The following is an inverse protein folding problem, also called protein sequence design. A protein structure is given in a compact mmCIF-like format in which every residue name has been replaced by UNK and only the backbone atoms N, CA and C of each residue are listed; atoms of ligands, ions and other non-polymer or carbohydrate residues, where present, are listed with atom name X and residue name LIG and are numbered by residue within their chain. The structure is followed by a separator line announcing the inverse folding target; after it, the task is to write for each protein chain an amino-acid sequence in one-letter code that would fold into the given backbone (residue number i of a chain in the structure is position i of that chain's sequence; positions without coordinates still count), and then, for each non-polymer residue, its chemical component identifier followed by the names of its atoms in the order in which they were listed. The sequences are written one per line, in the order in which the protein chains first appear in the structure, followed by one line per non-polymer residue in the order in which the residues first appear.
data_IF_982070102472
#
_entry.id   IF_982070102472
#
_cell.length_a   1.000
_cell.length_b   1.000
_cell.length_c   1.000
_cell.angle_alpha   90.00
_cell.angle_beta   90.00
_cell.angle_gamma   90.00
#
_symmetry.space_group_name_H-M   'P 1'
#
loop_
_entity.id
_entity.type
_entity.pdbx_description
1 polymer ?
#
# COMPACT_ATOMS: atom_id res chain seq x y z
N UNK A 1 -8.80 0.55 -26.28
CA UNK A 1 -7.52 1.39 -25.26
C UNK A 1 -7.47 0.50 -24.17
N UNK A 2 -6.28 0.39 -23.80
CA UNK A 2 -5.63 -0.49 -22.50
C UNK A 2 -6.74 -0.02 -21.64
N UNK A 3 -7.22 -1.28 -20.79
CA UNK A 3 -7.87 -1.22 -19.49
C UNK A 3 -6.69 -0.64 -18.18
N UNK A 4 -8.07 -0.30 -17.56
CA UNK A 4 -7.31 0.58 -16.30
C UNK A 4 -6.52 0.03 -15.72
N UNK A 5 -6.44 -1.89 -15.23
CA UNK A 5 -5.35 -2.01 -14.43
C UNK A 5 -3.90 -2.14 -15.23
N UNK A 6 -3.96 -1.80 -16.61
CA UNK A 6 -2.60 -2.63 -17.45
C UNK A 6 -2.20 -1.12 -17.49
N UNK A 7 -2.93 -0.04 -17.18
CA UNK A 7 -2.56 1.51 -16.80
C UNK A 7 -1.59 1.96 -15.59
N UNK A 8 -2.13 0.94 -14.68
CA UNK A 8 -1.91 1.40 -13.12
C UNK A 8 -0.63 0.40 -13.60
N UNK A 9 -0.57 -0.69 -14.37
CA UNK A 9 1.05 -1.27 -14.85
C UNK A 9 2.05 -0.88 -15.03
N UNK A 10 1.56 -0.37 -16.03
CA UNK A 10 2.35 1.08 -16.54
C UNK A 10 3.28 1.79 -15.47
N UNK A 11 2.28 2.46 -15.12
CA UNK A 11 2.56 2.99 -13.74
C UNK A 11 3.02 2.49 -12.53
N UNK A 12 3.00 1.45 -12.10
CA UNK A 12 3.68 0.55 -11.43
C UNK A 12 5.26 0.31 -12.13
N UNK A 13 5.36 -0.25 -13.36
CA UNK A 13 6.75 0.22 -14.16
C UNK A 13 7.38 1.44 -13.98
N UNK A 14 6.40 2.34 -14.75
CA UNK A 14 7.43 3.95 -14.41
C UNK A 14 7.80 3.67 -13.38
N UNK A 15 7.37 3.78 -11.80
CA UNK A 15 7.58 3.57 -10.69
C UNK A 15 8.74 3.07 -10.31
N UNK A 16 9.23 1.27 -10.27
CA UNK A 16 9.92 0.63 -10.63
C UNK A 16 11.42 1.22 -10.45
N UNK A 17 11.20 2.29 -12.10
CA UNK A 17 12.65 2.45 -12.82
C UNK A 17 13.01 3.34 -12.36
N UNK A 18 11.73 4.35 -11.93
CA UNK A 18 12.42 6.30 -11.23
C UNK A 18 12.92 5.48 -9.84
N UNK A 19 12.81 4.71 -9.18
CA UNK A 19 13.44 4.05 -7.85
C UNK A 19 14.26 3.26 -8.13
N UNK A 20 14.64 2.90 -9.21
CA UNK A 20 15.61 1.90 -9.41
C UNK A 20 17.34 2.88 -9.75
N UNK A 21 17.76 2.33 -8.74
CA UNK A 21 19.80 3.19 -8.69
C UNK A 21 19.42 4.24 -8.04
N UNK A 22 18.79 4.86 -7.15
CA UNK A 22 18.60 5.51 -6.03
C UNK A 22 19.53 4.94 -4.49
N UNK A 23 20.46 5.57 -4.48
CA UNK A 23 21.20 5.17 -3.17
C UNK A 23 20.71 5.44 -1.80
N UNK A 24 20.99 5.31 -0.22
CA UNK A 24 20.54 5.59 0.74
C UNK A 24 21.74 5.00 1.58
N UNK A 25 22.38 6.05 2.11
CA UNK A 25 23.48 6.37 3.11
C UNK A 25 23.19 5.49 4.09
N UNK A 26 24.06 5.45 5.46
CA UNK A 26 24.04 4.68 6.06
C UNK A 26 23.46 5.43 7.30
N UNK A 27 22.22 4.64 8.06
CA UNK A 27 22.49 3.46 8.81
C UNK A 27 21.43 2.52 7.90
N UNK A 28 21.01 2.76 6.70
CA UNK A 28 20.31 2.04 5.55
C UNK A 28 21.44 0.98 4.94
N UNK A 29 21.48 -0.36 5.09
CA UNK A 29 22.22 -0.86 4.57
C UNK A 29 21.31 -2.07 3.73
N UNK A 30 20.30 -1.86 3.44
CA UNK A 30 19.18 -2.93 2.92
C UNK A 30 17.76 -1.96 2.19
N UNK A 31 17.78 -2.58 1.22
CA UNK A 31 16.32 -1.62 0.38
C UNK A 31 15.60 -3.02 -0.44
N UNK A 32 14.25 -3.38 0.06
CA UNK A 32 13.88 -4.06 -0.68
C UNK A 32 12.23 -3.19 -1.65
N UNK A 33 12.65 -3.55 -2.75
CA UNK A 33 11.20 -3.46 -3.97
C UNK A 33 10.40 -4.55 -4.07
N UNK A 34 9.27 -4.91 -3.26
CA UNK A 34 8.11 -5.75 -3.79
C UNK A 34 7.83 -6.27 -5.36
N UNK A 35 7.65 -4.80 -6.00
CA UNK A 35 6.58 -4.36 -7.26
C UNK A 35 7.59 -5.15 -8.25
N UNK A 36 9.17 -5.53 -7.86
CA UNK A 36 10.15 -6.16 -8.36
C UNK A 36 10.11 -7.95 -8.37
N UNK A 37 10.66 -8.35 -6.91
CA UNK A 37 10.65 -9.57 -6.84
C UNK A 37 9.18 -10.33 -6.43
N UNK A 38 8.25 -9.45 -6.20
CA UNK A 38 6.88 -10.36 -6.02
C UNK A 38 6.13 -9.67 -7.36
N UNK A 39 6.28 -9.10 -8.07
CA UNK A 39 5.38 -8.71 -9.66
C UNK A 39 4.35 -9.99 -9.55
N UNK A 40 4.24 -10.96 -9.63
CA UNK A 40 3.78 -11.92 -10.24
C UNK A 40 2.08 -11.56 -9.42
N UNK A 41 2.32 -11.65 -8.17
CA UNK A 41 0.38 -11.58 -7.31
C UNK A 41 0.53 -9.81 -7.25
N UNK A 42 1.07 -9.12 -7.08
CA UNK A 42 0.84 -7.77 -7.41
C UNK A 42 0.37 -7.21 -9.05
N UNK A 43 1.03 -7.80 -9.62
CA UNK A 43 0.00 -7.76 -10.86
C UNK A 43 -1.88 -8.76 -11.13
N UNK A 44 -1.41 -9.32 -10.36
CA UNK A 44 -3.00 -10.10 -10.39
C UNK A 44 -3.75 -9.91 -9.39
N UNK A 45 -3.08 -8.79 -8.39
CA UNK A 45 -4.01 -7.68 -7.23
C UNK A 45 -4.88 -6.38 -8.35
N UNK A 46 -3.57 -6.27 -9.27
CA UNK A 46 -3.98 -5.04 -9.92
C UNK A 46 -5.08 -5.55 -11.13
N UNK A 47 -4.79 -6.27 -11.99
CA UNK A 47 -5.99 -7.04 -12.92
C UNK A 47 -7.10 -7.34 -12.43
N UNK A 48 -7.28 -7.96 -11.47
CA UNK A 48 -8.27 -8.69 -10.53
C UNK A 48 -8.85 -7.92 -9.96
N UNK A 49 -8.49 -6.85 -9.37
CA UNK A 49 -9.26 -5.68 -8.69
C UNK A 49 -8.95 -4.18 -8.76
N UNK A 50 -8.15 -3.80 -9.83
CA UNK A 50 -7.81 -2.29 -10.13
C UNK A 50 -8.37 -1.90 -11.51
N UNK A 51 -9.03 -3.24 -12.22
CA UNK A 51 -9.54 -2.71 -13.61
C UNK A 51 -11.13 -1.84 -13.56
N UNK A 52 -11.41 -1.43 -12.92
CA UNK A 52 -12.64 -0.46 -12.82
C UNK A 52 -12.05 1.02 -11.81
N UNK A 53 -13.22 2.05 -11.93
CA UNK A 53 -13.21 2.96 -10.58
C UNK A 53 -13.45 2.76 -10.13
N UNK A 54 -13.31 3.51 -8.83
CA UNK A 54 -14.03 2.75 -7.20
C UNK A 54 -14.43 4.01 -6.77
N UNK A 55 -15.10 3.87 -5.76
CA UNK A 55 -15.92 5.47 -4.85
C UNK A 55 -14.98 5.47 -3.96
N UNK A 56 -13.90 4.77 -3.21
CA UNK A 56 -12.80 4.49 -1.73
C UNK A 56 -11.41 4.39 -2.64
N UNK A 57 -10.73 5.04 -2.30
CA UNK A 57 -9.01 4.89 -2.42
C UNK A 57 -8.67 4.99 -1.03
N UNK A 58 -8.11 3.73 -0.36
CA UNK A 58 -7.41 3.50 0.69
C UNK A 58 -5.88 3.63 0.66
N UNK A 59 -5.06 4.69 0.87
CA UNK A 59 -3.67 4.56 0.80
C UNK A 59 -2.67 4.41 2.04
N UNK A 60 -1.75 3.21 2.33
CA UNK A 60 -0.93 3.01 3.26
C UNK A 60 0.51 3.87 3.15
N UNK A 61 1.02 3.91 3.72
CA UNK A 61 2.56 4.82 3.77
C UNK A 61 3.61 3.67 2.89
N UNK A 62 4.09 2.20 3.38
CA UNK A 62 4.95 1.55 3.07
C UNK A 62 4.53 -0.23 3.09
N UNK A 63 5.17 -0.62 2.77
CA UNK A 63 5.35 -2.16 3.00
C UNK A 63 5.53 -2.64 4.37
N UNK A 64 5.10 -3.54 4.92
CA UNK A 64 5.79 -4.03 6.34
C UNK A 64 6.25 -5.41 5.93
N UNK A 65 7.22 -5.94 6.54
CA UNK A 65 8.15 -6.77 6.53
C UNK A 65 7.42 -8.52 6.73
N UNK A 66 6.26 -8.28 7.11
CA UNK A 66 5.55 -9.73 6.69
C UNK A 66 4.01 -9.86 6.30
N UNK A 67 3.83 -8.59 5.34
CA UNK A 67 2.76 -8.56 4.27
C UNK A 67 3.37 -8.04 3.28
N UNK A 68 3.01 -6.78 2.46
CA UNK A 68 3.20 -6.61 1.19
C UNK A 68 4.82 -7.01 0.35
N UNK A 69 6.04 -6.72 1.79
CA UNK A 69 6.98 -7.37 1.46
C UNK A 69 7.46 -8.40 1.08
N UNK A 70 6.37 -10.05 1.62
CA UNK A 70 5.89 -11.12 1.26
C UNK A 70 5.47 -11.41 0.30
N UNK A 71 4.25 -10.56 -0.10
CA UNK A 71 2.81 -11.08 -1.16
C UNK A 71 2.96 -10.22 -2.12
N UNK A 72 3.56 -8.64 -1.98
CA UNK A 72 3.24 -7.73 -3.51
C UNK A 72 2.13 -7.29 -3.19
N UNK A 73 0.97 -7.53 -2.28
CA UNK A 73 -0.23 -6.75 -1.94
C UNK A 73 -0.39 -6.06 -0.94
N UNK A 74 -0.87 -4.74 -1.21
CA UNK A 74 -0.83 -3.51 0.26
C UNK A 74 -1.13 -4.13 1.15
N UNK A 75 -1.05 -3.97 2.78
CA UNK A 75 -1.13 -4.36 3.89
C UNK A 75 -1.39 -5.77 4.03
N UNK A 76 -0.55 -6.90 2.58
CA UNK A 76 -0.98 -7.98 2.41
C UNK A 76 -0.60 -8.95 3.31
N UNK A 77 -1.34 -9.46 4.49
CA UNK A 77 -1.41 -10.64 5.10
C UNK A 77 -1.44 -11.93 4.72
N UNK A 78 -0.91 -12.88 4.57
CA UNK A 78 -0.76 -14.00 3.95
C UNK A 78 -1.84 -14.68 3.88
N UNK A 79 -2.72 -15.06 4.89
CA UNK A 79 -4.00 -15.24 4.66
C UNK A 79 -4.81 -15.10 4.24
N UNK A 80 -5.04 -13.35 4.35
CA UNK A 80 -6.15 -12.71 3.67
C UNK A 80 -5.58 -12.46 2.36
N UNK A 81 -4.60 -12.09 1.69
CA UNK A 81 -4.45 -12.43 0.65
C UNK A 81 -4.40 -13.90 -0.26
N UNK A 82 -3.92 -15.06 0.41
CA UNK A 82 -4.12 -15.92 -0.20
C UNK A 82 -5.67 -16.79 -0.28
N UNK A 83 -6.43 -16.96 0.88
CA UNK A 83 -7.41 -17.29 1.06
C UNK A 83 -8.44 -16.35 0.83
N UNK A 84 -8.79 -15.32 1.16
CA UNK A 84 -9.96 -14.37 1.28
C UNK A 84 -9.53 -14.02 -0.51
N UNK A 85 -8.44 -13.36 -0.76
CA UNK A 85 -8.56 -12.48 -1.91
C UNK A 85 -8.59 -13.46 -3.00
N UNK A 86 -7.78 -14.80 -3.01
CA UNK A 86 -7.56 -15.90 -4.01
C UNK A 86 -6.22 -15.59 -4.60
N UNK A 87 -5.14 -14.87 -4.41
CA UNK A 87 -4.03 -14.74 -5.00
C UNK A 87 -3.15 -15.14 -4.14
N UNK A 88 -2.24 -15.62 -5.10
CA UNK A 88 -0.99 -17.27 -4.51
C UNK A 88 0.00 -17.19 -6.23
N UNK A 89 0.83 -16.34 -6.32
CA UNK A 89 1.91 -16.41 -7.52
C UNK A 89 3.25 -16.86 -6.65
N UNK A 90 4.29 -17.20 -7.64
CA UNK A 90 5.85 -17.19 -7.24
C UNK A 90 5.82 -15.82 -7.00
N UNK A 91 6.93 -15.81 -5.70
CA UNK A 91 7.70 -14.89 -5.24
C UNK A 91 9.23 -14.68 -5.21
N UNK A 92 9.90 -14.05 -6.03
CA UNK A 92 11.19 -14.21 -5.45
C UNK A 92 12.11 -13.71 -4.42
N UNK A 93 12.99 -13.82 -4.68
CA UNK A 93 14.00 -12.78 -3.33
C UNK A 93 14.33 -11.55 -4.10
N UNK A 94 14.90 -10.09 -3.27
CA UNK A 94 15.53 -9.05 -3.42
C UNK A 94 17.14 -9.76 -3.79
N UNK A 95 17.47 -8.80 -4.60
CA UNK A 95 19.30 -9.19 -4.49
C UNK A 95 19.86 -8.91 -3.51
N UNK A 96 19.91 -7.79 -2.62
CA UNK A 96 20.66 -8.27 -1.46
C UNK A 96 19.49 -8.30 -0.02
N UNK A 97 19.34 -9.34 0.22
CA UNK A 97 18.38 -9.88 1.53
C UNK A 97 19.08 -9.83 3.01
N UNK A 98 18.20 -9.25 3.72
CA UNK A 98 18.84 -9.35 4.96
C UNK A 98 18.49 -10.37 5.37
N UNK A 99 19.54 -11.37 6.59
CA UNK A 99 19.37 -12.47 6.91
C UNK A 99 17.94 -12.64 8.09
N UNK A 100 17.48 -11.69 8.99
CA UNK A 100 16.86 -11.47 10.08
C UNK A 100 15.42 -10.98 9.06
N UNK A 101 15.26 -10.78 7.70
CA UNK A 101 14.19 -10.54 7.43
C UNK A 101 14.31 -11.27 5.84
N UNK A 102 14.44 -12.63 5.82
CA UNK A 102 13.75 -13.18 4.49
C UNK A 102 12.44 -12.75 3.44
N UNK A 103 12.68 -12.88 2.72
CA UNK A 103 11.74 -12.89 1.96
C UNK A 103 11.08 -14.54 1.14
N UNK A 104 9.98 -14.92 2.32
CA UNK A 104 9.92 -16.31 1.69
C UNK A 104 7.84 -16.55 1.14
N UNK A 105 8.03 -15.78 0.99
CA UNK A 105 6.92 -15.27 0.13
C UNK A 105 5.43 -16.09 0.45
N UNK A 106 4.32 -16.64 -0.22
CA UNK A 106 3.64 -17.17 0.33
C UNK A 106 3.69 -18.17 1.78
N UNK A 107 4.96 -18.46 1.48
CA UNK A 107 5.54 -19.74 3.06
C UNK A 107 5.69 -18.79 3.71
N UNK A 108 5.89 -17.90 4.23
CA UNK A 108 6.05 -17.42 5.08
C UNK A 108 5.35 -17.20 6.43
N UNK A 109 5.43 -18.00 7.39
CA UNK A 109 5.04 -18.40 8.58
C UNK A 109 4.45 -17.24 9.86
N UNK A 110 4.46 -15.71 9.44
CA UNK A 110 4.52 -14.52 10.31
C UNK A 110 3.11 -14.14 9.44
N UNK A 111 2.21 -14.18 10.24
CA UNK A 111 1.07 -12.98 10.27
C UNK A 111 1.33 -11.24 10.66
N UNK A 112 1.65 -10.46 9.48
CA UNK A 112 1.54 -9.15 9.96
C UNK A 112 0.26 -8.74 10.80
N UNK A 113 0.64 -8.32 11.64
CA UNK A 113 -1.27 -7.52 12.52
C UNK A 113 -1.75 -6.52 11.73
N UNK A 114 -0.90 -5.57 11.15
CA UNK A 114 -1.71 -4.64 10.53
C UNK A 114 -2.08 -5.04 9.48
N UNK A 115 -1.56 -5.72 8.11
CA UNK A 115 -3.04 -6.42 7.41
C UNK A 115 -3.65 -7.12 7.49
N UNK A 116 -3.65 -8.16 8.92
CA UNK A 116 -4.67 -8.89 9.46
C UNK A 116 -6.08 -7.67 10.24
N UNK A 117 -5.38 -6.74 10.55
CA UNK A 117 -6.52 -6.19 10.98
C UNK A 117 -7.26 -5.32 10.32
N UNK A 118 -6.54 -4.65 8.93
CA UNK A 118 -7.60 -3.86 7.87
C UNK A 118 -8.11 -4.87 7.07
N UNK A 119 -7.67 -6.33 6.64
CA UNK A 119 -8.39 -6.99 5.41
C UNK A 119 -9.29 -8.10 6.67
N UNK A 120 -8.91 -8.18 7.71
CA UNK A 120 -9.84 -8.58 8.70
C UNK A 120 -11.71 -8.15 8.76
N UNK A 121 -11.16 -6.83 9.39
CA UNK A 121 -12.02 -5.98 8.78
C UNK A 121 -13.20 -5.63 7.73
N UNK A 122 -12.45 -5.96 6.05
CA UNK A 122 -13.12 -5.79 5.70
C UNK A 122 -14.22 -7.29 5.40
N UNK A 123 -12.81 -8.30 5.71
CA UNK A 123 -13.25 -9.43 5.13
C UNK A 123 -14.77 -9.88 5.83
N UNK A 124 -15.07 -9.37 7.30
CA UNK A 124 -15.85 -9.28 7.88
C UNK A 124 -17.44 -8.76 7.91
N UNK A 125 -17.00 -7.32 6.65
CA UNK A 125 -18.04 -6.49 6.31
C UNK A 125 -18.37 -7.29 4.97
N UNK A 126 -17.63 -7.88 3.95
CA UNK A 126 -17.81 -8.23 2.92
C UNK A 126 -17.04 -9.30 2.21
N UNK A 127 -18.03 -10.69 2.93
CA UNK A 127 -17.72 -11.93 2.70
C UNK A 127 -16.74 -12.52 1.35
N UNK A 128 -17.27 -11.43 0.03
CA UNK A 128 -16.53 -12.47 -0.83
C UNK A 128 -15.75 -10.68 -1.58
N UNK A 129 -13.90 -10.80 -1.83
CA UNK A 129 -13.23 -9.71 -1.90
C UNK A 129 -14.02 -8.92 -3.29
N UNK A 130 -14.37 -9.54 -3.98
CA UNK A 130 -15.29 -8.83 -5.47
C UNK A 130 -16.20 -7.89 -4.96
N UNK A 131 -17.00 -7.73 -3.80
CA UNK A 131 -17.78 -6.78 -2.94
C UNK A 131 -17.30 -5.75 -2.42
N UNK A 132 -15.68 -5.96 -1.70
CA UNK A 132 -15.02 -4.54 -1.73
C UNK A 132 -14.45 -3.88 -2.18
N UNK A 133 -14.13 -4.96 -3.31
CA UNK A 133 -13.63 -3.97 -4.69
C UNK A 133 -14.11 -4.07 -5.71
N UNK A 134 -15.20 -3.68 -5.74
CA UNK A 134 -15.89 -3.21 -6.43
C UNK A 134 -16.61 -1.16 -6.18
N UNK A 135 -16.28 -1.16 -4.96
CA UNK A 135 -15.83 0.28 -4.77
C UNK A 135 -15.01 0.88 -4.35
N UNK A 136 -14.22 -0.15 -3.02
CA UNK A 136 -12.71 0.33 -2.58
C UNK A 136 -11.55 -0.15 -3.31
N UNK A 137 -10.09 0.09 -3.20
CA UNK A 137 -9.21 -0.31 -3.82
C UNK A 137 -7.81 0.16 -2.13
N UNK A 138 -7.19 -0.08 -2.67
CA UNK A 138 -6.05 -0.35 -1.26
C UNK A 138 -4.65 0.13 -2.34
N UNK A 139 -3.74 1.07 -1.74
CA UNK A 139 -2.75 1.31 -2.73
C UNK A 139 -1.57 1.61 -0.97
N UNK A 140 -0.75 0.97 -1.34
CA UNK A 140 0.45 1.99 -0.79
C UNK A 140 1.40 2.80 -1.62
N UNK A 141 1.90 4.63 -0.92
CA UNK A 141 2.24 5.72 -1.18
C UNK A 141 3.93 5.30 -1.75
N UNK A 142 4.54 4.45 -0.72
CA UNK A 142 5.96 4.60 -1.37
C UNK A 142 6.16 2.60 -1.33
N UNK A 143 6.71 2.14 -2.29
CA UNK A 143 6.76 0.57 -2.69
C UNK A 143 7.99 0.13 -1.82
N UNK A 144 9.20 0.82 -1.28
CA UNK A 144 10.25 0.39 -0.80
C UNK A 144 10.47 0.39 0.59
N UNK A 145 10.97 -0.49 1.29
CA UNK A 145 11.24 -0.88 2.17
C UNK A 145 12.67 -0.70 2.55
N UNK A 146 13.07 0.03 3.93
CA UNK A 146 14.28 0.70 4.02
C UNK A 146 14.80 -0.04 5.60
N UNK A 147 15.88 -0.31 5.70
CA UNK A 147 16.60 -1.42 7.01
C UNK A 147 18.19 -1.37 7.16
N UNK A 148 18.29 -0.98 8.77
CA UNK A 148 19.62 -1.07 9.49
C UNK A 148 19.95 -2.38 9.63
N UNK A 149 21.64 -2.43 9.63
CA UNK A 149 22.21 -3.78 9.16
C UNK A 149 21.77 -4.49 10.40
N UNK A 150 20.75 -4.23 11.33
CA UNK A 150 20.00 -5.07 12.29
C UNK A 150 19.17 -5.73 12.30
N UNK A 151 18.56 -5.42 10.60
CA UNK A 151 17.15 -5.59 10.41
C UNK A 151 16.40 -4.59 10.30
N UNK A 152 16.42 -3.60 11.25
CA UNK A 152 15.26 -2.56 11.95
C UNK A 152 15.05 -1.55 10.94
N UNK A 153 13.55 -1.91 10.69
CA UNK A 153 12.78 -0.92 9.88
C UNK A 153 12.99 0.53 10.27
N UNK A 154 13.52 1.06 9.01
CA UNK A 154 13.60 2.43 9.11
C UNK A 154 11.85 3.29 7.68
N UNK A 155 11.51 3.94 8.80
CA UNK A 155 9.90 4.22 7.82
C UNK A 155 10.62 5.62 7.00
N UNK A 156 9.85 6.30 6.21
CA UNK A 156 10.00 7.46 5.13
C UNK A 156 10.38 8.47 5.86
N UNK A 157 9.81 9.09 7.23
CA UNK A 157 9.75 9.85 7.96
C UNK A 157 11.39 10.02 8.58
N UNK A 158 12.23 8.59 8.85
CA UNK A 158 13.97 8.92 9.41
C UNK A 158 14.74 8.63 8.05
N UNK A 159 14.30 9.08 6.89
CA UNK A 159 15.69 9.09 5.93
C UNK A 159 15.76 10.47 5.97
N UNK A 160 17.21 10.89 5.75
CA UNK A 160 17.25 12.12 4.95
C UNK A 160 16.39 12.78 3.67
N UNK A 161 16.06 14.25 4.19
CA UNK A 161 15.14 14.72 3.02
C UNK A 161 15.66 14.69 1.56
N UNK A 162 16.94 14.88 1.67
CA UNK A 162 17.46 14.53 0.61
C UNK A 162 17.53 13.19 -0.29
N UNK A 163 17.70 12.11 0.30
CA UNK A 163 17.52 11.21 -0.20
C UNK A 163 15.83 10.90 -0.49
N UNK A 164 15.12 11.21 0.35
CA UNK A 164 13.39 11.15 0.41
C UNK A 164 12.85 12.05 -0.95
N UNK A 165 13.56 12.77 -1.44
CA UNK A 165 12.97 14.05 -2.28
C UNK A 165 13.11 13.71 -3.68
N UNK A 166 13.70 12.35 -4.17
CA UNK A 166 13.37 11.82 -5.55
C UNK A 166 12.37 10.86 -4.98
N UNK A 167 12.47 10.19 -3.80
CA UNK A 167 11.26 9.07 -3.94
C UNK A 167 10.12 9.99 -3.33
N UNK A 168 9.91 10.60 -3.10
CA UNK A 168 9.23 11.67 -2.96
C UNK A 168 8.12 11.97 -4.36
N UNK A 169 8.96 12.15 -4.78
CA UNK A 169 8.57 12.97 -6.59
C UNK A 169 8.21 11.98 -7.41
N UNK A 170 8.56 10.48 -7.29
CA UNK A 170 8.30 9.70 -7.73
C UNK A 170 6.81 8.87 -7.23
N UNK A 171 6.57 8.78 -5.89
CA UNK A 171 5.77 8.28 -5.68
C UNK A 171 4.67 9.04 -5.80
N UNK A 172 4.62 10.35 -5.50
CA UNK A 172 3.67 11.87 -5.75
C UNK A 172 3.27 11.17 -7.35
N UNK A 173 3.71 11.21 -8.29
CA UNK A 173 3.59 10.97 -9.77
C UNK A 173 2.46 9.48 -9.92
N UNK A 174 3.22 8.42 -9.21
CA UNK A 174 2.66 7.10 -9.39
C UNK A 174 0.96 7.37 -8.54
N UNK A 175 1.15 7.70 -7.59
CA UNK A 175 -0.18 8.25 -6.47
C UNK A 175 -1.23 8.93 -7.47
N UNK A 176 -0.86 9.91 -8.70
CA UNK A 176 -1.81 10.96 -9.17
C UNK A 176 -2.30 9.97 -10.02
N UNK A 177 -1.15 8.99 -11.07
CA UNK A 177 -1.94 8.04 -11.60
C UNK A 177 -2.89 7.84 -11.21
N UNK A 178 -2.84 6.83 -10.25
CA UNK A 178 -4.07 6.16 -9.23
C UNK A 178 -5.05 6.78 -9.23
N UNK A 179 -4.92 8.00 -8.88
CA UNK A 179 -6.30 8.95 -8.57
C UNK A 179 -6.86 9.47 -10.07
N UNK A 180 -6.09 9.74 -10.91
CA UNK A 180 -6.63 10.18 -12.24
C UNK A 180 -7.28 8.92 -12.67
N UNK A 181 -6.92 7.36 -12.96
CA UNK A 181 -7.41 6.36 -13.34
C UNK A 181 -8.63 5.52 -12.61
N UNK A 182 -8.66 5.48 -11.39
CA UNK A 182 -9.51 5.12 -10.98
C UNK A 182 -10.87 6.43 -10.56
N UNK A 183 -10.71 7.41 -10.68
CA UNK A 183 -11.80 8.36 -10.22
C UNK A 183 -12.13 8.32 -9.12
N UNK A 184 -11.59 8.37 -7.68
CA UNK A 184 -12.27 8.14 -6.06
C UNK A 184 -12.92 9.13 -6.27
N UNK A 185 -14.27 9.00 -5.49
CA UNK A 185 -14.74 9.73 -4.32
C UNK A 185 -14.25 10.54 -3.19
N UNK A 186 -13.41 9.34 -2.57
CA UNK A 186 -13.19 9.80 -1.84
C UNK A 186 -11.75 8.82 -1.63
N UNK A 187 -10.86 9.85 -0.86
CA UNK A 187 -9.05 9.54 -0.57
C UNK A 187 -9.07 9.88 0.27
N UNK A 188 -8.50 8.19 1.18
CA UNK A 188 -8.19 7.74 2.69
C UNK A 188 -7.20 7.55 3.44
N UNK A 189 -6.49 8.64 4.00
CA UNK A 189 -5.08 8.02 4.40
C UNK A 189 -5.33 6.87 5.71
N UNK A 190 -4.70 5.57 5.60
CA UNK A 190 -4.31 4.93 6.47
C UNK A 190 -3.56 5.42 7.15
N UNK A 191 -3.57 6.44 8.37
CA UNK A 191 -2.22 7.01 9.13
C UNK A 191 -1.86 8.43 8.78
N UNK A 192 -1.87 9.34 9.30
CA UNK A 192 -1.43 10.20 9.22
C UNK A 192 -0.58 10.89 8.20
N UNK A 193 0.73 10.05 8.07
CA UNK A 193 1.51 10.23 6.68
C UNK A 193 0.94 9.91 5.27
N UNK A 194 -0.11 9.21 5.48
CA UNK A 194 -0.86 8.76 4.21
C UNK A 194 -1.76 10.18 3.70
N UNK A 195 -2.58 10.40 4.53
CA UNK A 195 -3.21 11.65 4.78
C UNK A 195 -2.52 12.74 4.33
N UNK A 196 -1.88 13.31 4.24
CA UNK A 196 -0.40 14.34 3.97
C UNK A 196 -0.26 14.09 2.66
N UNK A 197 0.37 12.65 2.37
CA UNK A 197 0.49 12.37 0.97
C UNK A 197 -0.35 12.71 -0.21
N UNK A 198 -2.02 12.28 0.15
CA UNK A 198 -2.78 12.20 -0.37
C UNK A 198 -3.59 13.89 -0.21
N UNK A 199 -3.25 14.72 0.32
CA UNK A 199 -3.78 15.91 0.28
C UNK A 199 -2.43 16.46 -0.72
N UNK A 200 -1.41 16.31 -0.76
CA UNK A 200 -0.19 17.27 -1.34
C UNK A 200 -0.61 16.98 -2.79
N UNK A 201 -0.68 15.80 -3.01
CA UNK A 201 -1.20 15.30 -4.56
C UNK A 201 -2.46 15.71 -4.98
N UNK A 202 -3.49 15.58 -4.46
CA UNK A 202 -4.97 16.12 -4.80
C UNK A 202 -4.30 17.54 -5.10
N UNK A 203 -4.14 18.04 -4.28
CA UNK A 203 -3.98 20.17 -4.53
C UNK A 203 -3.42 20.06 -5.78
N UNK A 204 -1.80 18.87 -6.39
CA UNK A 204 -1.26 18.98 -7.82
C UNK A 204 -2.28 18.55 -8.85
N UNK A 205 -3.66 17.75 -8.62
CA UNK A 205 -4.53 17.42 -9.86
C UNK A 205 -4.66 18.51 -10.71
N UNK A 206 -4.59 18.41 -11.75
CA UNK A 206 -5.19 19.36 -13.00
C UNK A 206 -6.42 19.53 -13.00
N UNK A 207 -6.25 21.23 -13.16
CA UNK A 207 -8.16 21.88 -12.91
C UNK A 207 -8.88 21.22 -13.95
N UNK A 208 -10.02 21.52 -13.40
CA UNK A 208 -11.37 20.47 -14.09
C UNK A 208 -11.20 18.80 -13.64
N UNK A 209 -10.49 18.84 -13.24
CA UNK A 209 -10.40 17.35 -12.81
C UNK A 209 -11.66 17.06 -10.82
N UNK A 210 -12.41 16.62 -11.17
CA UNK A 210 -13.19 16.00 -9.67
C UNK A 210 -12.08 15.45 -8.66
N UNK A 211 -12.04 16.57 -7.49
CA UNK A 211 -11.49 15.94 -6.84
C UNK A 211 -11.90 15.17 -5.48
N UNK A 212 -10.83 13.78 -5.02
CA UNK A 212 -11.64 13.33 -4.23
C UNK A 212 -11.34 14.01 -3.04
N UNK A 213 -12.67 14.01 -1.78
CA UNK A 213 -12.66 14.04 -0.65
C UNK A 213 -11.57 13.96 0.53
N UNK A 214 -10.95 14.04 1.01
CA UNK A 214 -10.11 13.84 1.74
C UNK A 214 -10.09 13.31 2.75
N UNK A 215 -9.82 11.89 3.46
CA UNK A 215 -10.35 11.28 4.77
C UNK A 215 -8.87 10.90 5.42
N UNK A 216 -9.06 10.32 6.84
CA UNK A 216 -8.33 9.36 7.36
C UNK A 216 -8.69 8.30 8.12
N UNK A 217 -8.36 7.53 8.11
CA UNK A 217 -8.88 6.44 9.49
C UNK A 217 -7.60 6.08 10.38
N UNK A 218 -7.42 5.75 11.61
CA UNK A 218 -6.52 5.37 12.44
C UNK A 218 -5.83 4.02 11.77
N UNK A 219 -4.22 3.73 12.00
CA UNK A 219 -3.41 2.94 11.26
C UNK A 219 -3.57 1.54 11.76
N UNK A 220 -3.64 0.62 11.52
CA UNK A 220 -3.84 -0.88 12.08
C UNK A 220 -2.37 -1.03 13.51
N UNK A 221 -1.22 -0.46 13.11
CA UNK A 221 -0.49 -0.52 13.62
C UNK A 221 0.04 -1.26 15.26
N UNK A 222 0.48 -2.11 15.62
CA UNK A 222 0.00 -2.18 17.37
C UNK A 222 1.47 -1.04 17.93
N UNK A 223 2.38 -0.50 17.41
CA UNK A 223 2.77 0.75 17.72
C UNK A 223 1.42 2.03 18.16
N UNK A 224 0.47 1.66 18.03
CA UNK A 224 -0.60 2.84 18.64
C UNK A 224 -1.57 2.13 19.30
N UNK A 225 -1.51 2.96 20.53
CA UNK A 225 -2.27 1.95 22.34
C UNK A 225 -3.64 2.28 21.27
N UNK A 226 -4.07 2.75 20.50
CA UNK A 226 -5.07 3.39 20.56
C UNK A 226 -5.87 2.01 19.40
N UNK A 227 -4.90 2.05 18.29
CA UNK A 227 -5.39 0.45 17.62
C UNK A 227 -5.25 -1.21 18.67
N UNK A 228 -4.39 -0.86 19.23
CA UNK A 228 -4.41 -2.35 20.01
C UNK A 228 -5.66 -2.09 21.06
N UNK A 229 -6.51 -1.21 21.47
CA UNK A 229 -7.90 -1.58 21.83
C UNK A 229 -8.99 -1.80 21.33
N UNK A 230 -9.03 -1.23 20.12
CA UNK A 230 -10.03 -1.40 18.89
C UNK A 230 -10.03 -1.16 17.83
N UNK A 231 -9.24 -1.44 17.23
CA UNK A 231 -8.95 -0.78 15.85
C UNK A 231 -9.81 -1.22 14.98
N UNK A 232 -10.70 -1.89 14.88
CA UNK A 232 -11.50 -2.46 13.89
C UNK A 232 -12.97 -1.42 14.49
N UNK A 233 -13.45 -1.18 15.83
CA UNK A 233 -14.41 -0.24 15.66
C UNK A 233 -13.96 1.31 15.35
N UNK A 234 -12.83 1.51 15.84
CA UNK A 234 -12.17 3.02 15.63
C UNK A 234 -12.28 3.07 14.17
N UNK A 235 -11.63 2.11 13.07
CA UNK A 235 -11.53 2.31 12.43
C UNK A 235 -12.85 2.30 11.36
N UNK A 236 -14.37 1.24 11.95
CA UNK A 236 -16.02 2.18 11.54
C UNK A 236 -16.35 3.52 11.56
N UNK A 237 -15.90 3.67 12.72
CA UNK A 237 -16.66 5.01 13.31
C UNK A 237 -15.72 5.89 12.61
N UNK A 238 -14.64 6.06 11.72
CA UNK A 238 -13.98 6.82 10.98
C UNK A 238 -14.46 7.24 9.60
N UNK A 239 -14.44 5.72 8.92
CA UNK A 239 -15.79 5.65 7.73
C UNK A 239 -17.03 6.04 7.62
N UNK A 240 -17.73 5.97 9.35
CA UNK A 240 -19.36 6.25 9.03
C UNK A 240 -19.30 7.91 8.89
N UNK A 241 -18.08 8.63 9.99
CA UNK A 241 -18.08 10.03 9.85
C UNK A 241 -17.41 10.40 8.58
N UNK A 242 -16.84 9.77 8.06
CA UNK A 242 -16.58 10.12 6.11
C UNK A 242 -18.01 10.21 5.19
N UNK A 243 -18.81 9.07 5.82
CA UNK A 243 -20.35 8.91 5.16
C UNK A 243 -20.02 7.65 4.24
N UNK A 244 -18.95 7.28 4.37
CA UNK A 244 -18.50 5.85 3.31
C UNK A 244 -19.21 4.98 3.61
N UNK A 245 -19.31 4.65 5.23
CA UNK A 245 -20.05 3.50 5.54
C UNK A 245 -21.55 4.32 6.17
N UNK A 246 -22.43 3.25 6.40
CA UNK A 246 -23.75 3.51 7.14
C UNK A 246 -24.00 3.74 8.58
#
# INVERSE_FOLDING_TARGET
MSGIAERLLEATNALCSDLSGLEFAEPTTHVYNPLIYARAPHEQYLRRFGDSKKRVLLLGMNPGPFGMAQTGVPFGEIAAVRDWMGISAPVSKPEHEHPKRPVEGFACPKSEVSGRRLWGLFAERFPHPEEFFADHFVVNYCPLVWMEAGGKNRTPDKLPSSEMAPVTDACDRYLGRFLELLEPEFAVGVGGFAEQCLARVIERLAPGKTRPKLGRILHPSPASPAANRDWPGAATRDLQKLGIWP
#
